data_IF_041819950698
#
_entry.id   IF_041819950698
#
_cell.length_a   1.000
_cell.length_b   1.000
_cell.length_c   1.000
_cell.angle_alpha   90.00
_cell.angle_beta   90.00
_cell.angle_gamma   90.00
#
_symmetry.space_group_name_H-M   'P 1'
#
loop_
_entity.id
_entity.type
_entity.pdbx_description
1 polymer ?
#
# COMPACT_ATOMS: atom_id res chain seq x y z
N UNK A 1 -11.39 3.34 2.32
CA UNK A 1 -11.90 2.28 0.92
C UNK A 1 -11.27 0.85 1.04
N UNK A 2 -10.41 0.36 1.05
CA UNK A 2 -9.77 -1.30 1.22
C UNK A 2 -10.31 -1.70 2.35
N UNK A 3 -10.17 -1.52 3.72
CA UNK A 3 -11.27 -1.83 4.76
C UNK A 3 -12.31 -2.09 4.58
N UNK A 4 -13.19 -1.06 4.46
CA UNK A 4 -14.60 -1.05 4.07
C UNK A 4 -14.89 -1.85 3.02
N UNK A 5 -14.94 -2.10 1.97
CA UNK A 5 -15.05 -3.00 1.22
C UNK A 5 -15.05 -4.25 1.87
N UNK A 6 -13.56 -4.54 2.25
CA UNK A 6 -13.52 -5.59 2.69
C UNK A 6 -14.44 -6.29 4.21
N UNK A 7 -15.02 -5.59 4.65
CA UNK A 7 -16.27 -5.56 5.74
C UNK A 7 -16.90 -6.38 5.18
N UNK A 8 -17.89 -5.97 4.10
CA UNK A 8 -18.73 -6.89 3.36
C UNK A 8 -18.83 -8.39 2.83
N UNK A 9 -17.08 -8.83 2.87
CA UNK A 9 -16.90 -9.88 2.47
C UNK A 9 -16.34 -11.42 3.56
N UNK A 10 -17.04 -10.74 4.59
CA UNK A 10 -16.65 -11.16 6.01
C UNK A 10 -18.12 -12.10 6.01
N UNK A 11 -17.81 -13.53 6.60
CA UNK A 11 -18.91 -14.16 7.46
C UNK A 11 -19.73 -13.73 7.80
N UNK A 12 -21.01 -13.94 7.67
CA UNK A 12 -22.37 -13.54 8.04
C UNK A 12 -21.90 -13.23 9.75
N UNK A 13 -21.43 -14.48 10.51
CA UNK A 13 -20.96 -14.04 11.87
C UNK A 13 -19.83 -13.06 12.25
N UNK A 14 -19.11 -12.75 11.52
CA UNK A 14 -18.05 -11.63 11.16
C UNK A 14 -19.00 -10.34 11.00
N UNK A 15 -19.98 -10.62 10.62
CA UNK A 15 -20.47 -9.26 10.14
C UNK A 15 -21.07 -8.41 11.27
N UNK A 16 -21.77 -9.27 12.12
CA UNK A 16 -22.48 -8.81 13.33
C UNK A 16 -21.29 -8.27 14.32
N UNK A 17 -19.92 -8.32 14.44
CA UNK A 17 -19.29 -7.72 15.01
C UNK A 17 -18.38 -6.59 14.27
N UNK A 18 -18.15 -6.98 12.30
CA UNK A 18 -17.37 -5.59 12.13
C UNK A 18 -18.31 -4.88 11.51
N UNK A 19 -19.56 -4.87 10.91
CA UNK A 19 -20.35 -4.28 10.11
C UNK A 19 -20.66 -2.72 11.03
N UNK A 20 -20.97 -3.05 12.39
CA UNK A 20 -21.42 -1.60 13.09
C UNK A 20 -20.14 -0.41 13.62
N UNK A 21 -18.95 -1.55 13.12
CA UNK A 21 -17.88 -0.95 13.35
C UNK A 21 -16.82 -0.42 12.15
N UNK A 22 -17.47 -0.08 10.89
CA UNK A 22 -17.04 -0.23 9.84
C UNK A 22 -16.09 0.89 9.10
N UNK A 23 -16.79 2.67 10.31
CA UNK A 23 -16.06 3.83 9.87
C UNK A 23 -15.16 3.51 10.86
N UNK A 24 -14.86 3.12 12.28
CA UNK A 24 -13.34 2.76 13.18
C UNK A 24 -12.80 2.61 12.02
N UNK A 25 -12.89 1.00 11.71
CA UNK A 25 -11.76 0.16 10.62
C UNK A 25 -11.47 1.02 9.37
N UNK A 26 -12.04 2.07 8.93
CA UNK A 26 -11.61 2.87 7.64
C UNK A 26 -11.08 3.76 8.25
N UNK A 27 -10.98 4.67 9.04
CA UNK A 27 -10.20 6.00 9.86
C UNK A 27 -9.17 5.31 10.33
N UNK A 28 -9.24 4.01 11.37
CA UNK A 28 -8.03 3.80 11.94
C UNK A 28 -7.01 3.21 11.12
N UNK A 29 -7.40 2.68 9.72
CA UNK A 29 -6.45 2.54 8.61
C UNK A 29 -5.26 2.87 8.58
N UNK A 30 -5.38 4.17 8.45
CA UNK A 30 -4.04 4.83 8.34
C UNK A 30 -3.33 5.42 9.42
N UNK A 31 -3.83 5.01 10.47
CA UNK A 31 -2.66 5.01 11.91
C UNK A 31 -1.67 4.24 11.92
N UNK A 32 -1.35 3.62 10.98
CA UNK A 32 0.03 3.08 10.54
C UNK A 32 1.19 3.96 9.98
N UNK A 33 0.69 4.98 9.33
CA UNK A 33 1.45 5.91 8.48
C UNK A 33 1.67 7.40 9.63
N UNK A 34 0.62 7.24 10.60
CA UNK A 34 0.47 8.79 11.10
C UNK A 34 1.68 7.80 12.35
N UNK A 35 2.05 7.07 12.71
CA UNK A 35 2.94 5.94 13.83
C UNK A 35 4.05 6.46 13.10
N UNK A 36 4.54 6.75 12.19
CA UNK A 36 5.88 6.97 11.36
C UNK A 36 6.61 8.06 12.00
N UNK A 37 6.05 8.63 12.58
CA UNK A 37 6.66 10.23 13.02
C UNK A 37 6.82 9.88 14.10
N UNK A 38 6.58 9.46 15.27
CA UNK A 38 6.71 8.77 16.34
C UNK A 38 7.17 7.78 16.36
N UNK A 39 7.37 6.40 15.88
CA UNK A 39 7.90 5.49 16.14
C UNK A 39 8.91 4.65 15.31
N UNK A 40 10.23 5.14 15.38
CA UNK A 40 11.17 4.39 14.78
C UNK A 40 10.91 3.75 13.72
N UNK A 41 10.62 2.47 14.05
CA UNK A 41 10.52 1.14 13.59
C UNK A 41 9.36 0.73 13.14
N UNK A 42 8.47 1.83 12.91
CA UNK A 42 7.44 1.71 12.06
C UNK A 42 7.43 1.91 10.83
N UNK A 43 8.28 2.49 9.83
CA UNK A 43 9.03 2.82 8.62
C UNK A 43 8.87 1.76 7.78
N UNK A 44 9.91 0.69 8.41
CA UNK A 44 10.28 -0.98 7.68
C UNK A 44 8.92 -1.52 7.30
N UNK A 45 7.94 -1.34 8.31
CA UNK A 45 6.78 -2.14 8.22
C UNK A 45 5.83 -2.11 6.86
N UNK A 46 5.93 -0.94 6.00
CA UNK A 46 5.35 -0.37 5.31
C UNK A 46 6.17 -0.96 4.19
N UNK A 47 7.00 -1.56 3.73
CA UNK A 47 7.69 -2.09 2.22
C UNK A 47 8.38 -3.24 2.35
N UNK A 48 8.84 -3.26 1.14
CA UNK A 48 10.60 -4.24 1.00
C UNK A 48 10.80 -3.69 0.00
N UNK A 49 12.18 -3.56 -0.09
CA UNK A 49 13.51 -3.03 -1.09
C UNK A 49 13.85 -4.71 -2.04
N UNK A 50 13.25 -5.13 -2.68
CA UNK A 50 13.14 -6.55 -3.25
C UNK A 50 14.14 -6.62 -4.30
N UNK A 51 14.64 -5.81 -5.06
CA UNK A 51 15.72 -5.25 -5.69
C UNK A 51 17.26 -5.63 -5.01
N UNK A 52 17.36 -4.95 -4.04
CA UNK A 52 18.26 -5.38 -2.72
C UNK A 52 18.81 -6.54 -2.45
N UNK A 53 17.47 -7.88 -2.74
CA UNK A 53 18.21 -9.30 -2.93
C UNK A 53 18.51 -10.03 -3.78
N UNK A 54 18.71 -9.06 -5.11
CA UNK A 54 19.38 -10.08 -6.62
C UNK A 54 18.23 -9.27 -7.73
N UNK A 55 18.21 -10.99 -8.33
CA UNK A 55 16.97 -10.47 -9.39
C UNK A 55 15.62 -11.79 -9.44
N UNK A 56 14.41 -11.06 -9.97
CA UNK A 56 13.29 -11.54 -9.97
C UNK A 56 13.63 -13.32 -10.07
N UNK A 57 13.50 -14.78 -9.24
CA UNK A 57 11.82 -14.02 -8.64
C UNK A 57 12.20 -13.95 -6.74
N UNK A 58 13.64 -13.56 -7.08
CA UNK A 58 14.25 -13.48 -5.91
C UNK A 58 14.45 -14.87 -4.71
N UNK A 59 15.30 -16.11 -5.41
CA UNK A 59 14.87 -17.14 -4.46
C UNK A 59 16.00 -17.21 -3.36
N UNK A 60 16.71 -16.37 -3.12
CA UNK A 60 17.83 -15.89 -1.75
C UNK A 60 17.28 -15.49 -1.05
N UNK A 61 15.75 -15.26 -1.22
CA UNK A 61 15.24 -14.35 0.34
C UNK A 61 13.95 -15.29 1.10
N UNK A 62 14.90 -15.61 2.42
CA UNK A 62 13.75 -16.78 3.13
C UNK A 62 12.56 -15.99 3.67
N UNK A 63 11.79 -16.61 2.97
CA UNK A 63 10.04 -16.55 3.97
C UNK A 63 9.62 -16.62 5.25
N UNK A 64 10.58 -17.18 6.00
CA UNK A 64 11.06 -17.71 7.11
C UNK A 64 12.00 -16.44 8.62
N UNK A 65 11.48 -15.55 9.19
CA UNK A 65 11.98 -14.79 9.81
C UNK A 65 13.18 -14.72 10.44
N UNK A 66 13.42 -15.95 10.91
CA UNK A 66 14.39 -16.55 11.27
C UNK A 66 15.54 -16.77 10.66
N UNK A 67 14.61 -17.19 9.86
CA UNK A 67 16.45 -17.70 8.64
C UNK A 67 16.34 -16.67 7.75
N UNK A 68 15.54 -15.29 7.74
CA UNK A 68 16.14 -14.31 6.91
C UNK A 68 17.05 -13.87 8.05
N UNK A 69 16.61 -13.57 9.23
CA UNK A 69 17.69 -13.06 10.10
C UNK A 69 18.87 -13.58 9.91
N UNK A 70 19.52 -15.01 10.20
CA UNK A 70 20.42 -16.14 10.09
C UNK A 70 20.65 -15.37 8.87
N UNK A 71 20.52 -15.52 7.70
CA UNK A 71 21.13 -14.73 6.16
C UNK A 71 21.74 -13.27 6.60
N UNK A 72 20.98 -12.65 6.60
CA UNK A 72 20.76 -11.03 6.39
C UNK A 72 21.22 -10.41 7.63
N UNK A 73 21.15 -10.46 8.72
CA UNK A 73 21.20 -10.00 10.08
C UNK A 73 19.56 -8.83 10.05
N UNK A 74 19.44 -8.77 11.49
CA UNK A 74 17.73 -8.10 11.64
C UNK A 74 18.43 -6.48 11.14
N UNK A 75 19.47 -6.08 11.19
CA UNK A 75 18.86 -4.60 10.86
C UNK A 75 19.65 -4.34 9.64
N UNK A 76 19.98 -5.15 8.87
CA UNK A 76 19.98 -5.24 7.51
C UNK A 76 18.44 -5.64 6.57
N UNK A 77 17.89 -6.23 7.51
CA UNK A 77 16.66 -6.32 6.60
C UNK A 77 15.55 -5.55 7.41
N UNK A 78 15.92 -4.66 8.48
CA UNK A 78 14.96 -3.46 8.70
C UNK A 78 15.43 -2.41 8.05
N UNK A 79 16.47 -2.19 7.43
CA UNK A 79 16.88 -1.27 6.40
C UNK A 79 16.15 -1.34 5.08
N UNK A 80 15.70 -2.60 4.92
CA UNK A 80 15.48 -2.86 3.41
C UNK A 80 14.26 -3.21 3.48
N UNK A 81 13.28 -2.59 4.69
CA UNK A 81 12.02 -3.11 5.17
C UNK A 81 11.49 -4.39 4.83
N UNK A 82 10.12 -4.85 6.13
CA UNK A 82 10.05 -6.23 6.60
C UNK A 82 8.12 -6.47 6.15
N UNK A 83 7.63 -5.48 5.48
CA UNK A 83 6.24 -5.93 5.51
C UNK A 83 5.92 -7.52 5.37
N UNK A 84 6.26 -8.54 4.41
CA UNK A 84 5.55 -9.55 4.03
C UNK A 84 5.74 -9.96 5.39
N UNK A 85 6.89 -10.10 6.71
CA UNK A 85 6.89 -10.60 7.57
C UNK A 85 6.25 -10.24 8.48
N UNK A 86 5.87 -8.93 8.39
CA UNK A 86 4.94 -7.72 9.70
C UNK A 86 3.81 -8.21 9.69
N UNK A 87 3.25 -8.56 7.98
CA UNK A 87 1.97 -8.90 7.94
C UNK A 87 1.53 -10.53 8.69
N UNK A 88 2.52 -10.98 8.46
CA UNK A 88 1.68 -12.80 9.22
C UNK A 88 2.38 -12.79 10.79
N UNK A 89 3.08 -11.41 11.37
CA UNK A 89 2.76 -11.38 12.78
C UNK A 89 1.75 -10.43 13.16
N UNK A 90 0.90 -9.31 12.68
CA UNK A 90 -0.32 -8.95 12.50
C UNK A 90 -0.98 -9.94 12.65
N UNK A 91 -1.20 -10.88 11.66
CA UNK A 91 -2.41 -11.91 11.56
C UNK A 91 -2.11 -12.82 12.50
N UNK A 92 -0.56 -13.15 13.32
CA UNK A 92 -0.60 -13.65 14.80
C UNK A 92 -1.20 -13.08 15.85
N UNK A 93 -0.85 -11.43 16.12
CA UNK A 93 -1.46 -10.38 16.73
C UNK A 93 -3.06 -10.90 16.59
N UNK A 94 -3.73 -10.62 15.81
CA UNK A 94 -4.90 -10.39 15.55
C UNK A 94 -6.05 -11.46 15.80
N UNK A 95 -5.10 -12.96 15.80
CA UNK A 95 -5.81 -14.38 16.13
C UNK A 95 -5.83 -14.53 17.75
N UNK A 96 -5.10 -14.36 18.27
CA UNK A 96 -4.47 -14.19 19.54
C UNK A 96 -5.39 -13.59 19.83
N UNK A 97 -6.10 -12.10 19.39
CA UNK A 97 -6.91 -11.33 20.19
C UNK A 97 -8.56 -11.75 19.99
N UNK A 98 -8.38 -12.63 18.97
CA UNK A 98 -10.08 -13.20 18.61
C UNK A 98 -9.94 -14.21 19.99
N UNK A 99 -9.35 -14.99 20.26
CA UNK A 99 -8.58 -16.43 21.20
C UNK A 99 -8.94 -15.88 22.62
N UNK A 100 -8.68 -15.05 23.08
CA UNK A 100 -8.32 -13.79 24.30
C UNK A 100 -9.75 -13.04 24.50
N UNK A 101 -10.34 -12.86 23.49
CA UNK A 101 -11.76 -12.05 22.66
C UNK A 101 -11.89 -10.76 23.74
N UNK A 102 -10.71 -10.24 23.06
CA UNK A 102 -10.17 -8.72 23.44
C UNK A 102 -10.65 -8.18 21.97
N UNK A 103 -11.76 -7.20 22.21
CA UNK A 103 -12.19 -6.75 21.55
C UNK A 103 -11.30 -4.95 20.80
N UNK A 104 -11.28 -4.68 21.72
CA UNK A 104 -10.62 -3.03 21.35
C UNK A 104 -9.16 -3.71 20.57
N UNK A 105 -8.71 -4.89 20.96
CA UNK A 105 -7.40 -5.48 20.28
C UNK A 105 -7.99 -6.23 18.85
N UNK A 106 -8.80 -6.66 18.50
CA UNK A 106 -9.44 -6.99 17.55
C UNK A 106 -9.93 -5.71 16.71
N UNK A 107 -10.40 -4.90 16.92
CA UNK A 107 -10.62 -3.57 16.13
C UNK A 107 -9.55 -3.09 15.58
N UNK A 108 -8.61 -3.09 16.60
CA UNK A 108 -7.17 -2.39 16.35
C UNK A 108 -6.52 -2.94 15.03
N UNK A 109 -6.17 -3.99 15.06
CA UNK A 109 -5.63 -5.41 14.60
C UNK A 109 -6.11 -5.24 13.24
N UNK A 110 -7.22 -5.50 13.06
CA UNK A 110 -7.87 -5.30 12.16
C UNK A 110 -8.00 -4.26 10.96
N UNK A 111 -8.06 -2.87 11.62
CA UNK A 111 -7.87 -1.71 11.03
C UNK A 111 -6.23 -1.48 10.18
N UNK A 112 -5.50 -2.17 11.35
CA UNK A 112 -4.19 -1.74 10.98
C UNK A 112 -3.27 -3.13 10.01
N UNK A 113 -3.94 -4.47 9.94
CA UNK A 113 -3.77 -5.10 8.93
C UNK A 113 -4.08 -4.72 7.49
N UNK A 114 -5.07 -4.32 7.24
CA UNK A 114 -5.26 -3.56 5.85
C UNK A 114 -4.48 -2.75 5.55
N UNK A 115 -4.04 -2.29 6.30
CA UNK A 115 -2.59 -0.76 5.45
C UNK A 115 -1.58 -1.71 5.20
N UNK A 116 -1.00 -2.68 5.72
CA UNK A 116 0.56 -3.18 5.64
C UNK A 116 0.00 -4.46 4.32
N UNK A 117 -1.37 -5.13 4.29
CA UNK A 117 -1.51 -5.85 2.89
C UNK A 117 -1.83 -4.88 1.42
N UNK A 118 -2.56 -3.20 1.44
CA UNK A 118 -2.69 -3.07 0.85
C UNK A 118 -1.17 -2.04 0.22
N UNK A 119 -0.41 -1.94 1.15
CA UNK A 119 1.40 -2.02 0.83
C UNK A 119 1.96 -2.54 0.18
N UNK A 120 1.24 -3.78 0.65
CA UNK A 120 2.42 -4.95 0.17
C UNK A 120 1.56 -5.74 -1.65
N UNK A 121 0.70 -4.68 -2.24
CA UNK A 121 -0.02 -4.66 -2.96
C UNK A 121 0.64 -3.26 -3.86
N UNK A 122 1.07 -2.19 -3.14
CA UNK A 122 1.86 -1.23 -3.82
C UNK A 122 3.03 -1.76 -4.51
N UNK A 123 2.96 -1.36 -5.97
CA UNK A 123 4.55 -1.85 -6.52
C UNK A 123 5.55 -1.04 -6.04
N UNK A 124 5.70 -0.09 -5.67
CA UNK A 124 6.16 1.15 -5.44
C UNK A 124 6.82 0.77 -4.11
N UNK A 125 6.17 0.10 -3.25
CA UNK A 125 6.47 -0.74 -1.78
C UNK A 125 7.49 -1.37 -2.04
N UNK A 126 7.80 -2.19 -3.42
CA UNK A 126 8.37 -3.75 -3.56
C UNK A 126 9.92 -3.38 -4.04
N UNK A 127 10.34 -2.00 -3.78
CA UNK A 127 11.65 -1.77 -4.76
C UNK A 127 12.11 -0.12 -4.09
N UNK A 128 13.42 -0.28 -4.02
CA UNK A 128 14.23 1.00 -3.77
C UNK A 128 13.90 2.12 -4.24
N UNK A 129 13.37 2.11 -5.75
CA UNK A 129 13.33 3.31 -6.59
C UNK A 129 12.01 3.74 -6.14
N UNK A 130 11.35 3.93 -4.99
CA UNK A 130 10.01 4.02 -4.47
C UNK A 130 8.91 5.04 -5.15
N UNK A 131 10.03 6.62 -4.81
CA UNK A 131 9.42 7.67 -5.62
C UNK A 131 10.03 8.29 -6.27
N UNK A 132 10.44 7.03 -7.73
CA UNK A 132 11.31 7.78 -8.76
C UNK A 132 12.61 8.73 -8.51
N UNK A 133 13.43 8.60 -7.53
CA UNK A 133 14.49 9.27 -7.30
C UNK A 133 15.47 8.50 -7.74
N UNK A 134 15.44 7.84 -8.01
CA UNK A 134 16.81 7.34 -9.05
C UNK A 134 16.63 7.51 -10.55
N UNK A 135 15.28 7.45 -11.20
CA UNK A 135 15.01 8.04 -12.61
C UNK A 135 14.61 9.29 -12.69
N UNK A 136 14.65 10.24 -12.04
CA UNK A 136 13.94 11.49 -12.16
C UNK A 136 12.59 12.23 -11.94
N UNK A 137 11.70 10.90 -11.40
CA UNK A 137 10.28 10.62 -11.73
C UNK A 137 10.00 10.54 -9.88
N UNK A 138 10.94 12.15 -9.10
CA UNK A 138 10.22 12.02 -8.23
C UNK A 138 8.96 12.81 -7.87
N UNK A 139 7.90 11.84 -7.07
CA UNK A 139 6.58 12.28 -6.49
C UNK A 139 5.65 11.25 -6.97
N UNK A 140 6.39 10.21 -7.69
CA UNK A 140 5.11 8.95 -8.72
C UNK A 140 4.95 8.44 -7.44
N UNK A 141 5.45 7.82 -6.48
CA UNK A 141 4.75 7.26 -5.03
C UNK A 141 3.17 8.03 -4.95
N UNK A 142 3.45 9.23 -4.53
CA UNK A 142 1.99 9.31 -4.10
C UNK A 142 0.77 9.83 -5.29
N UNK A 143 1.92 9.89 -6.72
CA UNK A 143 0.90 9.68 -8.00
C UNK A 143 0.19 8.94 -8.09
N UNK A 144 1.07 7.43 -7.85
CA UNK A 144 0.12 6.30 -7.66
C UNK A 144 -0.46 5.62 -6.89
N UNK A 145 -0.15 5.72 -5.59
CA UNK A 145 -0.87 5.48 -4.58
C UNK A 145 -1.99 6.56 -3.94
N UNK A 146 -2.30 7.42 -4.00
CA UNK A 146 -3.29 8.65 -3.84
C UNK A 146 -3.84 9.40 -5.23
N UNK A 147 -2.99 10.25 -6.04
CA UNK A 147 -3.59 11.00 -6.87
C UNK A 147 -4.65 10.00 -7.77
N UNK A 148 -3.80 9.00 -8.58
CA UNK A 148 -4.59 8.16 -9.44
C UNK A 148 -6.16 7.74 -8.61
N UNK A 149 -6.06 6.96 -7.17
CA UNK A 149 -7.15 6.68 -6.80
C UNK A 149 -8.18 7.85 -6.25
N UNK A 150 -7.54 9.23 -5.89
CA UNK A 150 -8.81 10.27 -5.71
C UNK A 150 -9.13 10.83 -6.46
N UNK A 151 -8.44 10.89 -7.87
CA UNK A 151 -9.18 11.10 -8.97
C UNK A 151 -10.48 10.02 -9.66
N UNK A 152 -9.75 8.84 -9.88
CA UNK A 152 -10.82 7.49 -10.54
C UNK A 152 -11.56 6.77 -9.44
N UNK A 153 -11.19 6.17 -8.54
CA UNK A 153 -11.81 5.20 -7.80
C UNK A 153 -12.86 5.50 -7.84
N UNK A 154 -13.67 6.84 -7.52
CA UNK A 154 -15.36 6.89 -7.33
C UNK A 154 -15.79 7.00 -8.68
N UNK A 155 -15.25 7.19 -9.46
CA UNK A 155 -16.22 7.26 -10.86
C UNK A 155 -15.89 6.12 -11.78
N UNK A 156 -14.79 5.68 -12.08
CA UNK A 156 -14.42 4.82 -12.73
C UNK A 156 -13.51 3.00 -12.43
N UNK A 157 -13.63 3.11 -11.39
CA UNK A 157 -13.07 1.34 -10.40
C UNK A 157 -14.33 0.52 -9.27
N UNK A 158 -14.41 -0.43 -10.01
CA UNK A 158 -15.25 -1.43 -10.23
C UNK A 158 -14.99 -2.20 -8.60
N UNK A 159 -15.24 -1.93 -7.52
CA UNK A 159 -14.74 -2.24 -5.95
C UNK A 159 -15.86 -3.98 -6.05
N UNK A 160 -16.91 -4.52 -6.69
CA UNK A 160 -17.44 -5.55 -6.68
C UNK A 160 -16.73 -6.58 -6.62
N UNK A 161 -16.05 -7.40 -5.62
CA UNK A 161 -15.57 -8.95 -6.33
C UNK A 161 -15.22 -9.73 -6.04
N UNK A 162 -16.51 -9.95 -5.54
CA UNK A 162 -17.38 -11.30 -5.35
C UNK A 162 -17.26 -11.68 -4.33
N UNK A 163 -17.59 -13.16 -3.51
CA UNK A 163 -16.85 -13.77 -2.55
C UNK A 163 -15.69 -13.73 -2.17
N UNK A 164 -15.59 -13.14 -1.20
CA UNK A 164 -13.93 -13.75 -0.42
C UNK A 164 -13.41 -15.26 -0.50
N UNK A 165 -12.29 -15.68 -1.10
CA UNK A 165 -11.71 -17.27 -0.59
C UNK A 165 -10.91 -17.40 0.46
N UNK A 166 -10.81 -18.18 1.58
CA UNK A 166 -10.18 -18.17 2.42
C UNK A 166 -8.45 -19.38 2.09
N UNK A 167 -8.13 -18.07 2.58
CA UNK A 167 -5.93 -18.64 2.13
C UNK A 167 -5.88 -19.54 3.39
N UNK A 168 -5.55 -20.69 2.98
CA UNK A 168 -4.87 -21.91 3.74
C UNK A 168 -3.71 -21.55 3.94
N UNK A 169 -2.77 -20.74 3.17
CA UNK A 169 -1.76 -21.05 3.67
C UNK A 169 -0.82 -18.87 3.35
N UNK A 170 -1.42 -18.10 4.23
CA UNK A 170 -1.05 -16.60 4.11
C UNK A 170 -0.08 -16.08 3.86
N UNK A 171 0.99 -16.79 4.26
CA UNK A 171 2.66 -16.19 4.66
C UNK A 171 2.93 -16.40 3.10
N UNK A 172 2.20 -17.43 1.99
CA UNK A 172 2.59 -17.77 0.79
C UNK A 172 2.21 -17.11 0.10
N UNK A 173 0.39 -16.52 0.26
CA UNK A 173 -0.14 -15.51 -0.25
C UNK A 173 0.42 -14.14 -0.39
N UNK A 174 0.97 -13.56 1.04
CA UNK A 174 1.41 -12.15 0.82
C UNK A 174 2.70 -12.24 0.49
N UNK A 175 3.76 -13.27 0.57
CA UNK A 175 5.01 -13.37 -0.03
C UNK A 175 5.19 -13.31 -1.61
N UNK A 176 3.67 -13.97 -2.49
CA UNK A 176 3.01 -14.04 -4.05
C UNK A 176 2.92 -12.75 -4.21
N UNK A 177 2.52 -11.77 -3.40
CA UNK A 177 1.70 -10.83 -3.34
C UNK A 177 3.01 -9.74 -3.68
N UNK A 178 4.09 -9.32 -2.72
CA UNK A 178 4.65 -8.54 -2.84
C UNK A 178 5.55 -9.17 -3.94
N UNK A 179 6.11 -10.04 -4.89
CA UNK A 179 6.80 -10.61 -5.61
C UNK A 179 6.34 -10.22 -7.09
N UNK A 180 4.92 -10.08 -6.82
CA UNK A 180 3.99 -9.31 -8.30
C UNK A 180 4.47 -7.65 -7.96
N UNK A 181 4.51 -7.18 -6.76
CA UNK A 181 4.24 -5.65 -6.68
C UNK A 181 5.77 -5.26 -7.41
N UNK A 182 6.56 -6.01 -6.91
CA UNK A 182 8.51 -6.08 -7.46
C UNK A 182 8.30 -6.43 -9.13
N UNK A 183 7.83 -7.19 -9.05
CA UNK A 183 7.49 -7.56 -10.47
C UNK A 183 7.01 -6.02 -11.56
N UNK A 184 6.00 -5.39 -11.09
CA UNK A 184 5.40 -4.25 -11.61
C UNK A 184 5.76 -3.15 -11.99
N UNK A 185 7.06 -2.97 -10.53
CA UNK A 185 7.37 -1.78 -10.12
C UNK A 185 7.71 -0.97 -11.89
N UNK A 186 8.95 -1.64 -12.71
CA UNK A 186 9.49 -1.00 -12.96
C UNK A 186 8.45 -0.98 -14.43
N UNK A 187 7.38 -1.42 -14.47
CA UNK A 187 5.97 -0.87 -15.81
C UNK A 187 5.42 0.44 -14.90
N UNK A 188 5.59 0.40 -14.22
CA UNK A 188 4.62 1.67 -13.02
C UNK A 188 6.03 2.94 -13.64
N UNK A 189 7.18 2.32 -12.94
CA UNK A 189 8.24 3.85 -13.70
C UNK A 189 8.05 3.89 -15.42
N UNK A 190 8.87 2.97 -16.54
CA UNK A 190 8.74 3.02 -17.77
C UNK A 190 7.17 3.47 -18.36
N UNK A 191 6.59 3.54 -17.87
CA UNK A 191 4.90 3.92 -17.84
C UNK A 191 4.93 5.87 -18.09
N UNK A 192 5.47 6.14 -16.58
CA UNK A 192 5.28 7.21 -16.32
C UNK A 192 6.07 7.83 -17.20
N UNK A 193 7.77 7.35 -17.25
CA UNK A 193 8.61 7.55 -18.28
C UNK A 193 8.36 8.17 -19.31
N UNK A 194 7.86 6.56 -20.43
CA UNK A 194 7.11 6.86 -21.59
C UNK A 194 6.22 8.15 -22.05
N UNK A 195 5.15 8.22 -20.92
CA UNK A 195 4.47 9.06 -21.31
C UNK A 195 4.68 10.92 -21.15
N UNK A 196 5.77 10.76 -20.16
CA UNK A 196 5.97 11.98 -19.97
C UNK A 196 6.25 12.77 -21.21
N UNK A 197 7.16 11.81 -22.34
CA UNK A 197 7.71 12.38 -23.42
C UNK A 197 6.57 12.29 -24.52
N UNK A 198 5.30 12.59 -23.82
CA UNK A 198 4.23 13.13 -24.86
C UNK A 198 3.59 14.25 -24.51
N UNK A 199 3.77 14.72 -23.18
CA UNK A 199 2.79 15.86 -22.36
C UNK A 199 4.12 16.57 -22.13
N UNK A 200 4.31 17.89 -22.61
CA UNK A 200 4.53 19.12 -21.96
C UNK A 200 4.68 19.34 -20.71
N UNK A 201 5.91 20.12 -20.05
CA UNK A 201 5.60 20.02 -18.28
C UNK A 201 4.29 20.62 -17.99
N UNK A 202 3.68 21.86 -18.70
CA UNK A 202 2.43 22.58 -18.36
C UNK A 202 1.48 21.61 -18.38
N UNK A 203 1.35 20.55 -18.99
CA UNK A 203 0.15 19.58 -19.66
C UNK A 203 0.28 18.61 -18.46
N UNK A 204 1.45 18.19 -18.04
CA UNK A 204 2.11 16.58 -17.46
C UNK A 204 1.57 17.42 -15.71
N UNK A 205 1.89 18.42 -15.56
CA UNK A 205 1.92 19.02 -14.28
C UNK A 205 0.00 20.01 -13.93
N UNK A 206 -0.09 19.92 -13.29
CA UNK A 206 -1.03 21.00 -12.83
C UNK A 206 -0.71 21.70 -11.12
N UNK A 207 -0.84 22.82 -11.11
CA UNK A 207 -0.86 23.52 -9.65
C UNK A 207 -2.19 23.93 -7.98
N UNK A 208 -2.33 22.88 -7.53
CA UNK A 208 -3.98 22.60 -7.06
C UNK A 208 -3.08 23.63 -5.53
N UNK A 209 -4.61 24.40 -5.20
CA UNK A 209 -4.39 24.71 -3.75
C UNK A 209 -4.64 23.98 -2.76
N UNK A 210 -3.72 23.67 -1.91
CA UNK A 210 -4.06 22.67 -0.93
C UNK A 210 -4.47 23.16 0.12
N UNK A 211 -5.74 22.97 0.75
CA UNK A 211 -6.41 23.78 2.20
C UNK A 211 -5.12 22.87 3.33
N UNK A 212 -4.85 24.03 3.71
CA UNK A 212 -3.92 24.17 4.99
C UNK A 212 -4.46 22.57 6.00
N UNK A 213 -3.80 21.74 6.11
CA UNK A 213 -4.09 21.06 6.92
C UNK A 213 -4.11 21.96 8.39
N UNK A 214 -4.77 21.65 9.39
CA UNK A 214 -5.03 21.95 10.85
C UNK A 214 -4.17 22.35 12.09
N UNK A 215 -2.84 21.69 11.08
CA UNK A 215 -1.47 21.27 11.68
C UNK A 215 -0.22 22.57 11.68
N UNK A 216 -0.17 22.54 10.05
CA UNK A 216 0.41 24.05 9.38
C UNK A 216 0.21 25.28 10.55
N UNK A 217 1.64 25.58 11.38
CA UNK A 217 1.19 26.44 12.20
C UNK A 217 1.58 28.18 11.85
N UNK A 218 1.26 27.94 9.98
CA UNK A 218 1.04 29.17 9.54
C UNK A 218 0.42 28.53 8.43
N UNK A 219 -1.09 29.66 8.28
CA UNK A 219 -1.71 29.71 7.08
C UNK A 219 -1.52 29.80 6.32
N UNK A 220 -0.79 29.80 5.43
CA UNK A 220 0.12 29.78 4.03
C UNK A 220 -0.98 29.22 3.40
N UNK A 221 -1.54 29.08 2.20
CA UNK A 221 -1.77 28.49 0.84
C UNK A 221 -1.29 27.73 0.26
N UNK A 222 -0.12 26.98 0.33
CA UNK A 222 0.79 25.89 -0.69
C UNK A 222 0.35 25.95 -1.99
N UNK A 223 0.46 26.20 -3.22
CA UNK A 223 0.37 25.89 -3.86
C UNK A 223 1.00 24.42 -4.63
N UNK A 224 0.63 23.00 -4.63
CA UNK A 224 1.35 22.02 -4.90
C UNK A 224 1.06 21.69 -6.05
N UNK A 225 2.57 21.34 -6.86
CA UNK A 225 2.61 20.76 -7.90
C UNK A 225 2.32 19.54 -8.11
N UNK A 226 1.47 18.81 -8.77
CA UNK A 226 1.50 17.51 -9.04
C UNK A 226 0.85 17.07 -10.13
N UNK A 227 0.68 15.53 -10.92
CA UNK A 227 0.55 15.37 -12.00
C UNK A 227 -1.28 16.01 -12.46
N UNK A 228 -1.62 16.01 -13.12
CA UNK A 228 -2.63 16.60 -13.98
C UNK A 228 -3.97 16.10 -14.29
N UNK A 229 -4.54 16.09 -14.03
CA UNK A 229 -6.15 14.88 -14.19
C UNK A 229 -5.80 14.69 -15.98
N UNK A 230 -5.61 15.34 -16.92
CA UNK A 230 -5.38 14.79 -18.18
C UNK A 230 -3.89 13.91 -18.27
N UNK A 231 -2.67 14.24 -17.16
CA UNK A 231 -1.76 12.75 -17.13
C UNK A 231 -2.09 11.68 -16.81
N UNK A 232 -2.85 11.69 -15.54
CA UNK A 232 -3.65 10.69 -14.64
C UNK A 232 -4.51 9.90 -15.27
N UNK A 233 -5.17 10.38 -16.57
CA UNK A 233 -6.23 9.69 -16.99
C UNK A 233 -5.19 8.60 -18.00
N UNK A 234 -4.56 9.10 -18.82
CA UNK A 234 -3.49 8.96 -19.66
C UNK A 234 -2.61 8.03 -18.80
N UNK A 235 -2.10 8.00 -17.76
CA UNK A 235 -1.34 7.11 -16.87
C UNK A 235 -2.31 6.15 -16.59
N UNK A 236 -3.26 6.17 -16.35
CA UNK A 236 -4.06 4.52 -15.41
C UNK A 236 -4.81 3.88 -16.91
N UNK A 237 -5.01 4.54 -17.40
CA UNK A 237 -5.53 4.14 -19.19
C UNK A 237 -4.04 3.60 -20.08
N UNK A 238 -2.73 3.75 -20.12
CA UNK A 238 -1.58 3.05 -20.42
C UNK A 238 -0.93 2.05 -19.30
N UNK A 239 -1.40 1.97 -18.18
CA UNK A 239 -1.45 0.89 -16.88
C UNK A 239 -2.28 -0.28 -17.14
N UNK A 240 -2.84 0.01 -17.83
CA UNK A 240 -4.24 -0.88 -18.38
C UNK A 240 -5.04 -1.75 -16.92
N UNK A 241 -5.44 -0.46 -16.63
CA UNK A 241 -6.29 -0.53 -14.65
C UNK A 241 -5.14 -1.31 -14.07
N UNK A 242 -4.01 -1.33 -13.85
CA UNK A 242 -3.12 -1.99 -12.75
C UNK A 242 -3.83 -1.23 -11.14
N UNK A 243 -4.21 0.08 -11.29
CA UNK A 243 -4.01 1.00 -10.20
C UNK A 243 -5.67 0.34 -9.04
N UNK A 244 -6.53 -0.14 -9.93
CA UNK A 244 -8.15 -0.48 -9.80
C UNK A 244 -7.40 -2.06 -9.29
N UNK A 245 -7.03 -3.28 -10.30
CA UNK A 245 -6.57 -4.34 -9.88
C UNK A 245 -5.74 -4.69 -8.62
N UNK A 246 -5.10 -4.35 -8.24
CA UNK A 246 -4.06 -3.69 -7.10
C UNK A 246 -5.04 -3.16 -6.05
N UNK A 247 -5.60 -2.55 -6.08
CA UNK A 247 -6.63 -2.00 -4.92
C UNK A 247 -7.22 -3.36 -4.64
N UNK A 248 -8.40 -3.90 -5.99
CA UNK A 248 -9.34 -4.94 -5.73
C UNK A 248 -8.59 -6.35 -4.95
N UNK A 249 -7.43 -6.15 -5.46
CA UNK A 249 -6.51 -7.36 -4.92
C UNK A 249 -6.36 -7.62 -3.18
N UNK A 250 -6.38 -6.34 -2.62
CA UNK A 250 -5.77 -5.64 -1.30
C UNK A 250 -7.12 -6.06 -0.71
N UNK A 251 -8.49 -6.00 -1.09
CA UNK A 251 -9.85 -5.93 -0.45
C UNK A 251 -9.68 -7.81 0.03
#
# INVERSE_FOLDING_TARGET
KINYYAVFLLPPEMLVLFKPNILFLSEHSVDPDKRRYAVPDEGPRHYIDMDHYGTYPYPSVPRKWNEAVAKYGEDSLKKQGIVPWHIQWMLQRLTNAFKTKNYSLIMKYSAEIGHYIADAHVPLHACSNHNGQYTNQRGIHGFWESRVPELLAEKEFDFFIGKAAYIQYPGDFIWNRVLESARAADTVLSTERELSLLFTDDKKYAFEERNARLNDAVGQEKTIRQYSTAFTIAYNKKLGGMVERRMRQSI
#
